data_IF_496496936584
#
_entry.id   IF_496496936584
#
_cell.length_a   1.000
_cell.length_b   1.000
_cell.length_c   1.000
_cell.angle_alpha   90.00
_cell.angle_beta   90.00
_cell.angle_gamma   90.00
#
_symmetry.space_group_name_H-M   'P 1'
#
loop_
_entity.id
_entity.type
_entity.pdbx_description
1 polymer ?
#
# COMPACT_ATOMS: atom_id res chain seq x y z
N UNK A 1 -20.06 -7.34 -11.88
CA UNK A 1 -19.49 -6.12 -10.95
C UNK A 1 -18.09 -5.62 -11.11
N UNK A 2 -17.76 -4.59 -11.75
CA UNK A 2 -15.98 -3.74 -11.61
C UNK A 2 -15.74 -3.82 -10.15
N UNK A 3 -14.33 -4.45 -10.27
CA UNK A 3 -13.46 -4.47 -8.84
C UNK A 3 -12.82 -3.25 -9.14
N UNK A 4 -12.31 -3.02 -7.35
CA UNK A 4 -12.20 -1.87 -7.17
C UNK A 4 -10.57 -1.37 -8.09
N UNK A 5 -9.72 -2.50 -8.17
CA UNK A 5 -8.53 -2.35 -9.17
C UNK A 5 -8.82 -1.81 -10.23
N UNK A 6 -10.11 -2.81 -10.98
CA UNK A 6 -10.61 -2.04 -12.61
C UNK A 6 -11.23 -0.54 -12.80
N UNK A 7 -11.90 -0.13 -11.48
CA UNK A 7 -12.27 1.52 -11.52
C UNK A 7 -11.26 2.54 -11.11
N UNK A 8 -10.00 1.85 -10.11
CA UNK A 8 -8.69 2.80 -10.08
C UNK A 8 -8.15 2.59 -11.82
N UNK A 9 -8.42 2.08 -12.97
CA UNK A 9 -7.79 2.05 -14.10
C UNK A 9 -6.89 1.16 -14.26
N UNK A 10 -6.99 0.18 -13.61
CA UNK A 10 -6.39 -0.77 -13.69
C UNK A 10 -4.89 -0.71 -13.48
N UNK A 11 -3.55 -1.08 -14.24
CA UNK A 11 -2.22 -1.64 -13.83
C UNK A 11 -1.69 0.11 -14.08
N UNK A 12 -2.19 0.95 -15.26
CA UNK A 12 -1.58 2.24 -15.19
C UNK A 12 -2.36 2.99 -14.68
N UNK A 13 -3.42 2.62 -13.51
CA UNK A 13 -4.42 3.94 -12.53
C UNK A 13 -3.66 3.77 -11.50
N UNK A 14 -3.34 2.57 -10.66
CA UNK A 14 -2.12 2.25 -9.92
C UNK A 14 -1.28 2.49 -9.86
N UNK A 15 -0.53 2.91 -11.43
CA UNK A 15 0.90 3.04 -11.01
C UNK A 15 0.62 4.54 -10.84
N UNK A 16 -0.30 5.23 -11.33
CA UNK A 16 -0.31 6.56 -11.48
C UNK A 16 0.09 6.44 -9.71
N UNK A 17 -0.99 6.10 -9.13
CA UNK A 17 -1.52 6.46 -7.55
C UNK A 17 -0.17 6.16 -7.12
N UNK A 18 0.67 5.26 -7.31
CA UNK A 18 2.10 4.41 -6.51
C UNK A 18 2.38 5.45 -6.64
N UNK A 19 2.85 6.02 -7.93
CA UNK A 19 4.11 7.53 -8.56
C UNK A 19 3.53 8.64 -7.61
N UNK A 20 2.07 8.84 -7.39
CA UNK A 20 1.95 10.04 -6.67
C UNK A 20 2.02 10.28 -5.67
N UNK A 21 1.73 8.97 -4.70
CA UNK A 21 2.15 8.73 -3.44
C UNK A 21 3.51 9.03 -2.97
N UNK A 22 4.81 7.95 -4.06
CA UNK A 22 6.28 7.94 -3.84
C UNK A 22 6.49 9.99 -3.76
N UNK A 23 5.89 10.45 -4.47
CA UNK A 23 6.27 11.86 -4.43
C UNK A 23 5.75 12.65 -3.43
N UNK A 24 4.76 12.16 -2.96
CA UNK A 24 4.25 12.77 -1.84
C UNK A 24 4.75 12.48 -0.72
N UNK A 25 5.42 11.16 -0.47
CA UNK A 25 5.68 11.06 0.95
C UNK A 25 7.93 11.50 0.51
N UNK A 26 7.82 11.41 -0.47
CA UNK A 26 9.72 11.80 -0.69
C UNK A 26 9.68 13.88 -0.17
N UNK A 27 8.48 14.22 -0.06
CA UNK A 27 7.94 15.44 0.17
C UNK A 27 8.04 15.76 1.50
N UNK A 28 7.72 14.37 2.51
CA UNK A 28 7.57 14.81 3.76
C UNK A 28 8.43 14.78 4.33
N UNK A 29 8.99 15.32 5.43
CA UNK A 29 9.84 15.01 6.07
C UNK A 29 9.80 14.15 7.39
N UNK A 30 8.96 13.67 7.70
CA UNK A 30 8.73 12.13 8.38
C UNK A 30 8.62 10.99 7.70
N UNK A 31 7.26 11.05 6.57
CA UNK A 31 7.41 9.72 6.07
C UNK A 31 9.46 9.31 5.32
N UNK A 32 9.91 10.64 4.63
CA UNK A 32 10.49 10.30 3.82
C UNK A 32 11.56 9.64 4.58
N UNK A 33 12.03 9.64 5.72
CA UNK A 33 13.16 9.06 6.82
C UNK A 33 12.65 7.04 6.60
N UNK A 34 11.54 6.77 6.20
CA UNK A 34 11.45 5.57 5.87
C UNK A 34 12.56 4.41 4.60
N UNK A 35 12.39 6.04 3.81
CA UNK A 35 13.66 5.55 2.37
C UNK A 35 15.37 6.08 2.71
N UNK A 36 15.47 6.32 4.07
CA UNK A 36 16.54 7.10 4.36
C UNK A 36 17.85 6.26 3.75
N UNK A 37 17.80 5.09 3.48
CA UNK A 37 18.91 4.36 3.27
C UNK A 37 18.55 3.54 1.60
N UNK A 38 17.47 4.36 0.93
CA UNK A 38 17.72 4.50 -0.41
C UNK A 38 15.69 3.74 -0.62
N UNK A 39 15.54 3.31 -1.98
CA UNK A 39 14.60 2.59 -2.04
C UNK A 39 14.58 1.95 -3.50
N UNK A 40 14.00 0.96 -4.15
CA UNK A 40 14.34 -0.04 -4.96
C UNK A 40 14.25 0.70 -6.42
N UNK A 41 14.92 0.21 -7.53
CA UNK A 41 14.60 1.37 -8.44
C UNK A 41 13.62 1.29 -8.85
N UNK A 42 12.60 -0.01 -8.66
CA UNK A 42 11.19 -0.59 -9.20
C UNK A 42 10.30 -0.42 -8.58
N UNK A 43 10.47 0.71 -7.23
CA UNK A 43 9.60 0.90 -6.33
C UNK A 43 8.07 1.12 -6.49
N UNK A 44 8.07 2.19 -7.25
CA UNK A 44 6.77 2.64 -7.92
C UNK A 44 5.49 1.29 -8.49
N UNK A 45 6.51 0.57 -9.39
CA UNK A 45 5.70 -0.79 -10.24
C UNK A 45 5.80 -1.63 -9.08
N UNK A 46 6.70 -1.98 -8.11
CA UNK A 46 6.19 -3.24 -7.14
C UNK A 46 5.68 -2.71 -6.39
N UNK A 47 5.05 -1.53 -5.59
CA UNK A 47 4.20 -0.99 -4.92
C UNK A 47 2.55 -0.82 -5.62
N UNK A 48 2.76 -0.73 -6.89
CA UNK A 48 1.41 -0.79 -7.76
C UNK A 48 1.14 -2.20 -7.99
N UNK A 49 1.86 -3.41 -8.06
CA UNK A 49 1.69 -4.43 -8.23
C UNK A 49 0.97 -5.09 -7.15
N UNK A 50 1.30 -4.97 -5.81
CA UNK A 50 0.56 -4.81 -4.61
C UNK A 50 -0.08 -4.39 -4.67
N UNK A 51 -0.64 -3.43 -5.09
CA UNK A 51 -1.88 -2.81 -4.72
C UNK A 51 -2.90 -3.14 -6.05
N UNK A 52 -2.46 -3.60 -7.18
CA UNK A 52 -3.39 -4.33 -7.85
C UNK A 52 -3.56 -5.72 -7.76
N UNK A 53 -2.84 -6.36 -7.03
CA UNK A 53 -3.61 -7.53 -6.57
C UNK A 53 -4.37 -7.68 -5.26
N UNK A 54 -3.48 -6.66 -4.66
CA UNK A 54 -4.48 -6.38 -3.03
C UNK A 54 -6.06 -5.76 -3.50
N UNK A 55 -6.22 -5.63 -4.61
CA UNK A 55 -7.46 -4.48 -4.82
C UNK A 55 -8.15 -5.73 -5.65
N UNK A 56 -7.99 -6.80 -5.97
CA UNK A 56 -8.88 -7.24 -7.00
C UNK A 56 -8.41 -7.45 -8.69
N UNK A 57 -7.13 -7.26 -8.73
CA UNK A 57 -6.96 -7.69 -10.20
C UNK A 57 -5.61 -9.01 -10.05
N UNK A 58 -5.39 -9.14 -11.01
CA UNK A 58 -4.08 -10.31 -11.76
C UNK A 58 -3.13 -10.30 -9.74
N UNK A 59 -2.98 -11.44 -9.82
CA UNK A 59 -1.43 -12.02 -9.05
C UNK A 59 0.16 -11.62 -9.45
N UNK A 60 -0.18 -10.52 -9.74
CA UNK A 60 1.18 -9.66 -10.53
C UNK A 60 2.02 -9.76 -9.72
N UNK A 61 2.08 -9.20 -8.33
CA UNK A 61 2.97 -9.19 -7.08
C UNK A 61 3.47 -10.55 -6.86
N UNK A 62 2.55 -11.69 -6.17
CA UNK A 62 2.79 -12.55 -6.28
C UNK A 62 3.67 -13.61 -6.91
N UNK A 63 3.56 -13.02 -8.06
CA UNK A 63 3.64 -14.35 -9.87
C UNK A 63 5.15 -13.90 -9.52
N UNK A 64 5.57 -12.25 -9.43
CA UNK A 64 6.82 -11.31 -9.96
C UNK A 64 7.92 -11.32 -8.90
N UNK A 65 7.50 -10.70 -8.01
CA UNK A 65 8.18 -10.07 -6.98
C UNK A 65 8.25 -10.51 -5.79
N UNK A 66 7.14 -10.64 -5.11
CA UNK A 66 7.96 -11.49 -3.64
C UNK A 66 6.75 -12.09 -2.66
N UNK A 67 6.32 -12.04 -1.64
CA UNK A 67 5.38 -12.39 -0.53
C UNK A 67 4.91 -11.61 0.05
N UNK A 68 3.50 -11.76 0.26
CA UNK A 68 2.95 -11.14 2.25
C UNK A 68 3.82 -10.97 2.95
N UNK A 69 4.47 -12.08 3.42
CA UNK A 69 5.48 -12.55 4.46
C UNK A 69 6.89 -11.26 4.67
N UNK A 70 7.38 -11.00 3.25
CA UNK A 70 8.29 -10.58 2.81
C UNK A 70 7.93 -8.65 3.44
N UNK A 71 6.92 -8.77 2.28
CA UNK A 71 6.36 -7.17 2.74
C UNK A 71 6.01 -6.85 3.85
N UNK A 72 5.60 -7.50 4.75
CA UNK A 72 5.35 -7.74 6.10
C UNK A 72 6.17 -7.02 7.19
N UNK A 73 7.69 -7.86 6.63
CA UNK A 73 8.73 -7.95 7.21
C UNK A 73 9.79 -6.76 6.89
N UNK A 74 9.20 -6.25 5.99
CA UNK A 74 9.93 -4.73 5.75
C UNK A 74 9.54 -3.52 6.31
N UNK A 75 8.18 -4.25 6.99
CA UNK A 75 7.90 -3.25 7.83
C UNK A 75 8.20 -3.12 9.01
N UNK A 76 8.52 -4.41 9.72
CA UNK A 76 8.37 -4.81 10.60
C UNK A 76 9.34 -4.77 11.78
N UNK A 77 9.87 -4.43 12.83
CA UNK A 77 10.87 -4.38 13.87
C UNK A 77 11.50 -2.68 14.16
N UNK A 78 10.61 -2.02 13.63
CA UNK A 78 11.43 -0.66 14.01
C UNK A 78 10.74 -0.11 14.78
N UNK A 79 9.55 -0.95 15.47
CA UNK A 79 9.12 0.12 17.10
C UNK A 79 7.66 1.09 16.50
N UNK A 80 7.40 1.30 17.55
CA UNK A 80 5.58 2.04 17.11
C UNK A 80 6.10 3.40 16.51
N UNK A 81 5.24 3.66 15.26
CA UNK A 81 5.42 4.84 14.38
C UNK A 81 3.94 5.54 14.02
N UNK A 82 3.33 5.69 14.76
CA UNK A 82 1.99 6.35 14.97
C UNK A 82 2.24 7.67 13.94
N UNK A 83 2.87 8.27 13.98
CA UNK A 83 3.11 9.58 13.43
C UNK A 83 3.15 9.36 12.14
N UNK A 84 4.09 8.55 11.83
CA UNK A 84 5.01 8.27 10.54
C UNK A 84 3.70 7.48 9.33
N UNK A 85 2.64 6.45 10.33
CA UNK A 85 1.30 6.17 10.07
C UNK A 85 0.46 7.07 9.21
N UNK A 86 0.36 8.32 10.37
CA UNK A 86 -0.73 8.93 10.14
C UNK A 86 -0.28 9.51 8.90
N UNK A 87 0.70 10.12 8.63
CA UNK A 87 1.46 11.29 7.38
C UNK A 87 1.57 10.40 6.09
N UNK A 88 2.13 9.33 6.25
CA UNK A 88 1.73 8.26 4.96
C UNK A 88 0.27 8.08 4.76
N UNK A 89 -0.77 7.76 5.51
CA UNK A 89 -2.70 7.53 5.17
C UNK A 89 -2.30 9.31 4.65
N UNK A 90 -1.58 10.49 4.99
CA UNK A 90 -2.51 11.93 4.46
C UNK A 90 -1.54 11.73 2.74
N UNK A 91 -0.54 11.62 2.90
CA UNK A 91 0.20 11.17 1.89
C UNK A 91 -0.90 10.48 0.87
N UNK A 92 -1.09 9.42 0.86
CA UNK A 92 -2.14 8.50 0.15
C UNK A 92 -3.20 9.42 0.03
N UNK A 93 -4.13 10.24 0.79
CA UNK A 93 -5.27 10.60 0.68
C UNK A 93 -4.81 11.66 -0.67
N UNK A 94 -3.44 12.88 -0.02
CA UNK A 94 -3.02 13.34 -1.65
C UNK A 94 -3.08 13.01 -2.80
N UNK A 95 -2.60 11.51 -2.98
CA UNK A 95 -2.24 10.98 -3.68
C UNK A 95 -3.46 10.50 -4.96
N UNK A 96 -4.36 10.43 -3.89
CA UNK A 96 -5.71 9.86 -4.62
C UNK A 96 -6.34 11.17 -5.44
N UNK A 97 -6.12 12.11 -5.21
CA UNK A 97 -7.15 13.50 -5.83
C UNK A 97 -6.02 13.57 -6.68
N UNK A 98 -4.38 13.45 -6.77
CA UNK A 98 -3.21 13.75 -7.48
C UNK A 98 -3.18 12.84 -8.83
N UNK A 99 -3.96 11.85 -8.55
CA UNK A 99 -4.35 10.85 -9.54
C UNK A 99 -5.79 10.81 -10.46
N UNK A 100 -6.01 11.91 -9.71
CA UNK A 100 -8.02 11.71 -10.28
C UNK A 100 -8.84 10.83 -9.64
N UNK A 101 -8.53 10.03 -8.36
CA UNK A 101 -9.44 9.08 -7.92
C UNK A 101 -10.14 9.42 -6.82
N UNK A 102 -10.32 10.64 -6.80
CA UNK A 102 -11.17 10.64 -5.30
C UNK A 102 -12.55 10.84 -5.69
N UNK A 103 -13.13 10.73 -7.20
CA UNK A 103 -14.72 10.30 -6.81
C UNK A 103 -15.33 9.18 -6.13
N UNK A 104 -16.21 9.39 -5.12
CA UNK A 104 -17.11 8.56 -4.27
C UNK A 104 -17.87 7.40 -5.44
N UNK A 105 -17.82 6.04 -5.04
CA UNK A 105 -17.12 5.40 -3.70
C UNK A 105 -15.96 5.17 -3.63
N UNK A 106 -15.14 5.54 -4.75
CA UNK A 106 -13.76 5.22 -5.17
C UNK A 106 -12.96 5.79 -4.29
N UNK A 107 -12.98 6.61 -3.78
CA UNK A 107 -12.09 7.88 -3.32
C UNK A 107 -12.09 7.04 -1.51
N UNK A 108 -13.25 6.57 -1.09
CA UNK A 108 -13.31 6.46 0.10
C UNK A 108 -12.70 4.89 0.03
N UNK A 109 -13.31 4.20 -0.72
CA UNK A 109 -12.46 2.66 -0.49
C UNK A 109 -11.03 2.91 -0.62
N UNK A 110 -10.29 3.30 -1.30
CA UNK A 110 -8.76 3.48 -1.29
C UNK A 110 -8.34 4.01 -0.09
N UNK A 111 -8.99 4.78 0.56
CA UNK A 111 -8.61 5.49 1.96
C UNK A 111 -8.74 4.59 2.88
N UNK A 112 -9.46 4.09 3.05
CA UNK A 112 -10.27 2.98 3.90
C UNK A 112 -9.14 1.64 3.96
N UNK A 113 -8.93 1.26 2.36
CA UNK A 113 -8.08 0.00 2.62
C UNK A 113 -6.31 1.04 2.71
N UNK A 114 -6.09 1.69 2.23
CA UNK A 114 -4.68 2.07 2.80
C UNK A 114 -4.73 2.50 4.42
N UNK A 115 -5.67 2.59 4.66
CA UNK A 115 -5.86 3.19 6.53
C UNK A 115 -5.39 2.12 7.53
N UNK A 116 -5.93 0.42 6.94
CA UNK A 116 -6.20 -0.81 7.09
C UNK A 116 -4.93 -1.22 6.98
N UNK A 117 -4.43 -1.17 5.90
CA UNK A 117 -3.30 -2.05 5.65
C UNK A 117 -2.18 -1.25 6.45
N UNK A 118 -1.93 -0.29 6.69
CA UNK A 118 -0.82 0.63 7.28
C UNK A 118 -1.38 0.54 8.65
N UNK A 119 -2.51 0.61 9.21
CA UNK A 119 -2.48 0.49 11.00
C UNK A 119 -2.75 -0.92 11.25
N UNK A 120 -3.03 -1.98 10.61
CA UNK A 120 -3.40 -3.11 11.01
C UNK A 120 -2.42 -4.14 10.35
N UNK A 121 -1.93 -3.97 8.69
CA UNK A 121 -1.17 -5.16 8.47
C UNK A 121 0.53 -4.55 8.52
N UNK A 122 0.62 -3.77 8.28
CA UNK A 122 2.26 -3.14 8.25
C UNK A 122 2.62 -2.69 9.48
N UNK A 123 1.62 -2.31 10.56
CA UNK A 123 2.43 -1.85 11.52
C UNK A 123 2.46 -3.53 12.89
N UNK A 124 1.83 -4.65 12.34
CA UNK A 124 1.12 -5.43 13.47
C UNK A 124 2.03 -6.05 14.17
N UNK A 125 3.75 -5.92 13.14
CA UNK A 125 4.62 -6.99 14.04
C UNK A 125 5.93 -5.89 14.23
N UNK A 126 5.66 -4.51 14.79
CA UNK A 126 6.43 -3.62 15.41
C UNK A 126 7.71 -3.47 16.19
N UNK A 127 7.26 -4.85 17.26
CA UNK A 127 8.69 -4.97 17.60
C UNK A 127 9.56 -5.82 17.28
N UNK A 128 9.57 -6.92 16.44
CA UNK A 128 10.42 -7.82 15.61
C UNK A 128 10.06 -8.55 14.35
N UNK A 129 10.43 -8.27 12.86
CA UNK A 129 10.30 -8.88 11.86
C UNK A 129 10.45 -10.56 12.16
N UNK A 130 11.02 -10.98 13.09
CA UNK A 130 11.29 -12.41 13.26
C UNK A 130 10.04 -13.07 13.75
N UNK A 131 8.76 -12.00 14.21
CA UNK A 131 7.62 -12.82 14.79
C UNK A 131 6.74 -12.98 13.46
N UNK A 132 6.84 -12.06 12.29
CA UNK A 132 6.25 -12.54 10.98
C UNK A 132 6.05 -13.86 10.43
N UNK A 133 5.06 -14.28 10.55
CA UNK A 133 4.84 -15.91 10.25
C UNK A 133 5.35 -16.29 8.74
N UNK A 134 5.59 -17.22 8.45
CA UNK A 134 5.86 -17.43 6.97
C UNK A 134 4.38 -17.83 6.06
N UNK A 135 4.45 -17.85 5.13
CA UNK A 135 3.19 -18.50 4.00
C UNK A 135 2.03 -17.19 4.22
N UNK A 136 2.55 -15.92 4.62
CA UNK A 136 0.98 -15.29 4.61
C UNK A 136 0.71 -14.99 2.93
N UNK A 137 -0.25 -15.08 2.78
CA UNK A 137 -1.23 -14.60 2.03
C UNK A 137 -1.57 -12.43 1.41
N UNK A 138 -1.80 -12.40 0.72
CA UNK A 138 -1.61 -10.39 0.51
C UNK A 138 -3.80 -10.99 0.62
N UNK A 139 -3.54 -9.92 1.50
CA UNK A 139 -4.99 -9.19 2.00
C UNK A 139 -5.67 -8.81 0.65
N UNK A 140 -7.21 -9.49 -0.15
CA UNK A 140 -8.04 -8.77 -0.66
C UNK A 140 -8.63 -8.35 -0.29
N UNK A 141 -9.00 -6.65 -1.02
CA UNK A 141 -10.38 -5.96 -0.69
C UNK A 141 -10.82 -5.36 -1.46
N UNK A 142 -12.54 -5.45 -1.30
CA UNK A 142 -13.01 -5.22 -2.16
C UNK A 142 -14.08 -4.16 -1.80
N UNK A 143 -14.80 -3.67 -2.74
CA UNK A 143 -15.62 -2.43 -2.15
C UNK A 143 -16.45 -2.28 -0.74
N UNK A 144 -16.76 -3.59 -0.43
CA UNK A 144 -17.38 -3.50 0.93
C UNK A 144 -15.79 -4.21 2.34
N UNK A 145 -14.69 -3.94 1.87
CA UNK A 145 -13.49 -4.09 2.72
C UNK A 145 -13.17 -5.68 2.42
N UNK A 146 -12.56 -6.05 3.10
CA UNK A 146 -11.22 -6.71 3.43
C UNK A 146 -12.44 -8.15 3.14
N UNK A 147 -11.70 -8.85 2.18
CA UNK A 147 -12.36 -10.34 1.79
C UNK A 147 -11.82 -11.40 2.67
N UNK A 148 -12.80 -12.40 2.96
CA UNK A 148 -12.30 -13.16 3.91
C UNK A 148 -12.21 -14.77 3.28
#
# INVERSE_FOLDING_TARGET
>A
MESVYEAAGGDAGLLRLAEAWHTRVMADEVVSHAFSHGFHPQHSERLAAYWVEALGGPTTFSDKYGTETEVVRMHSGNGPHEEMDRRAITCFDEAIRDAGLEAEPLGKVLHDYFTWATTTTMSRYHSSAADVPDGLGIPRWSWNGLQS
#
